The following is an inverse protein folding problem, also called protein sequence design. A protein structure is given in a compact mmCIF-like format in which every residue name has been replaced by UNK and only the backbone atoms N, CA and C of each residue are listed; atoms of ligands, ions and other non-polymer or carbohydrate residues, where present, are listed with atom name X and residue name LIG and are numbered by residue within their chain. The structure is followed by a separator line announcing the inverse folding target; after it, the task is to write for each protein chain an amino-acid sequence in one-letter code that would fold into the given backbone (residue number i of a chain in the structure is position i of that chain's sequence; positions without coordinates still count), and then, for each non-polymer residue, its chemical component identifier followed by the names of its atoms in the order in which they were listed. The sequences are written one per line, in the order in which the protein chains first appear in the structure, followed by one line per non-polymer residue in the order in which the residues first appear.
data_IF_906499764920
#
_entry.id   IF_906499764920
#
_cell.length_a   1.000
_cell.length_b   1.000
_cell.length_c   1.000
_cell.angle_alpha   90.00
_cell.angle_beta   90.00
_cell.angle_gamma   90.00
#
_symmetry.space_group_name_H-M   'P 1'
#
loop_
_entity.id
_entity.type
_entity.pdbx_description
1 polymer ?
#
# COMPACT_ATOMS: atom_id res chain seq x y z
N UNK A 1 -155.53 -2.63 -92.09
CA UNK A 1 -156.81 -2.75 -92.30
C UNK A 1 -157.65 -2.03 -93.43
N UNK A 2 -158.65 -2.65 -93.73
CA UNK A 2 -159.67 -2.39 -94.59
C UNK A 2 -159.98 -1.09 -94.72
N UNK A 3 -159.28 -0.53 -96.35
CA UNK A 3 -159.93 0.24 -96.94
C UNK A 3 -161.63 0.01 -97.90
N UNK A 4 -162.46 0.52 -96.88
CA UNK A 4 -163.77 0.41 -97.90
C UNK A 4 -164.14 1.44 -98.56
N UNK A 5 -164.76 1.51 -99.94
CA UNK A 5 -164.97 2.72 -100.40
C UNK A 5 -165.78 3.41 -101.14
N UNK A 6 -166.87 2.69 -100.10
CA UNK A 6 -168.43 3.30 -100.26
C UNK A 6 -168.88 4.11 -99.12
N UNK A 7 -168.50 5.51 -98.36
CA UNK A 7 -169.64 6.09 -97.54
C UNK A 7 -169.32 7.43 -98.33
N UNK A 8 -170.47 7.74 -99.06
CA UNK A 8 -170.69 8.86 -99.43
C UNK A 8 -171.58 10.32 -98.54
N UNK A 9 -172.49 9.71 -97.77
CA UNK A 9 -173.08 10.50 -96.46
C UNK A 9 -172.68 10.02 -95.24
N UNK A 10 -172.77 11.47 -94.88
CA UNK A 10 -172.57 11.86 -93.02
C UNK A 10 -173.05 13.19 -93.07
N UNK A 11 -174.12 13.26 -92.17
CA UNK A 11 -175.06 14.10 -91.71
C UNK A 11 -174.22 15.10 -90.16
N UNK A 12 -173.75 16.04 -90.31
CA UNK A 12 -173.08 16.76 -89.17
C UNK A 12 -174.11 17.59 -88.32
N UNK A 13 -173.77 16.89 -87.15
CA UNK A 13 -174.77 17.20 -85.26
C UNK A 13 -174.07 18.72 -85.46
N UNK A 14 -175.21 19.65 -85.46
CA UNK A 14 -175.49 21.40 -85.47
C UNK A 14 -174.75 21.48 -83.79
N UNK A 15 -174.42 20.78 -82.76
CA UNK A 15 -174.23 20.62 -81.74
C UNK A 15 -172.48 20.43 -81.34
N UNK A 16 -172.17 19.62 -81.80
CA UNK A 16 -170.43 19.01 -81.41
C UNK A 16 -169.58 18.80 -82.25
N UNK A 17 -169.64 19.14 -83.61
CA UNK A 17 -168.81 19.46 -84.67
C UNK A 17 -168.14 17.99 -85.01
N UNK A 18 -168.55 16.86 -84.32
CA UNK A 18 -168.21 15.17 -84.45
C UNK A 18 -168.85 14.27 -85.09
N UNK A 19 -168.44 14.31 -86.42
CA UNK A 19 -168.88 13.07 -87.51
C UNK A 19 -169.00 12.07 -86.55
N UNK A 20 -170.46 11.59 -86.77
CA UNK A 20 -171.59 10.69 -85.92
C UNK A 20 -170.97 9.68 -87.08
N UNK A 21 -170.64 7.94 -87.47
CA UNK A 21 -170.53 7.43 -88.23
C UNK A 21 -172.27 7.26 -88.40
N UNK A 22 -172.76 6.60 -89.46
CA UNK A 22 -173.96 5.97 -89.67
C UNK A 22 -174.36 4.90 -89.07
N UNK A 23 -175.70 4.47 -88.48
CA UNK A 23 -175.70 3.17 -87.68
C UNK A 23 -175.33 2.27 -88.63
N UNK A 24 -174.68 1.42 -87.56
CA UNK A 24 -174.13 -0.08 -88.50
C UNK A 24 -175.40 -0.81 -88.51
N UNK A 25 -175.33 -1.30 -90.20
CA UNK A 25 -176.41 -2.32 -90.82
C UNK A 25 -176.38 -3.60 -89.84
N UNK A 26 -177.77 -4.16 -89.89
CA UNK A 26 -178.05 -5.69 -89.01
C UNK A 26 -176.57 -6.73 -88.84
N UNK A 27 -176.07 -7.04 -90.18
CA UNK A 27 -174.86 -7.75 -90.17
C UNK A 27 -173.89 -7.48 -89.54
N UNK A 28 -173.51 -6.17 -89.52
CA UNK A 28 -172.09 -5.77 -88.76
C UNK A 28 -172.71 -6.08 -87.34
N UNK A 29 -173.35 -5.85 -86.33
CA UNK A 29 -173.76 -6.03 -85.30
C UNK A 29 -173.71 -7.68 -84.92
N UNK A 30 -173.83 -9.16 -86.01
CA UNK A 30 -174.11 -9.97 -85.53
C UNK A 30 -172.30 -10.61 -85.31
N UNK A 31 -171.42 -10.18 -86.53
CA UNK A 31 -169.85 -10.04 -86.10
C UNK A 31 -169.46 -9.68 -85.46
N UNK A 32 -170.08 -8.90 -84.48
CA UNK A 32 -169.10 -8.49 -83.38
C UNK A 32 -169.67 -9.19 -82.23
N UNK A 33 -170.97 -9.42 -81.87
CA UNK A 33 -171.33 -10.36 -81.36
C UNK A 33 -170.92 -11.73 -81.28
N UNK A 34 -170.27 -12.36 -82.72
CA UNK A 34 -169.56 -13.45 -82.56
C UNK A 34 -168.25 -13.43 -82.37
N UNK A 35 -167.65 -12.77 -82.45
CA UNK A 35 -166.44 -12.23 -82.51
C UNK A 35 -166.12 -12.24 -81.12
N UNK A 36 -166.85 -10.87 -80.31
CA UNK A 36 -166.47 -10.71 -78.60
C UNK A 36 -166.07 -11.82 -78.07
N UNK A 37 -166.53 -13.11 -77.46
CA UNK A 37 -166.47 -14.44 -76.78
C UNK A 37 -165.13 -14.71 -77.30
N UNK A 38 -164.79 -15.23 -79.20
CA UNK A 38 -163.20 -15.71 -79.17
C UNK A 38 -161.95 -14.61 -78.28
N UNK A 39 -162.33 -13.04 -79.27
CA UNK A 39 -161.68 -11.81 -78.35
C UNK A 39 -161.08 -12.02 -76.76
N UNK A 40 -162.77 -12.49 -75.93
CA UNK A 40 -162.30 -12.71 -74.44
C UNK A 40 -161.60 -13.95 -74.44
N UNK A 41 -162.14 -14.98 -75.19
CA UNK A 41 -161.45 -16.31 -74.24
C UNK A 41 -159.47 -16.37 -74.83
N UNK A 42 -159.65 -15.30 -76.06
CA UNK A 42 -158.07 -15.33 -76.43
C UNK A 42 -157.53 -14.42 -75.22
N UNK A 43 -157.85 -13.46 -74.88
CA UNK A 43 -157.39 -12.43 -73.71
C UNK A 43 -156.73 -13.08 -72.10
N UNK A 44 -158.07 -14.08 -71.84
CA UNK A 44 -158.75 -14.90 -70.80
C UNK A 44 -157.34 -15.46 -70.38
N UNK A 45 -157.32 -16.82 -71.57
CA UNK A 45 -156.53 -17.44 -72.05
C UNK A 45 -154.71 -16.62 -71.72
N UNK A 46 -154.28 -16.16 -72.47
CA UNK A 46 -152.64 -15.17 -72.29
C UNK A 46 -152.95 -14.37 -71.19
N UNK A 47 -153.73 -14.18 -70.08
CA UNK A 47 -153.73 -13.82 -68.91
C UNK A 47 -153.55 -15.11 -67.90
N UNK A 48 -153.97 -16.11 -68.09
CA UNK A 48 -153.82 -17.45 -67.52
C UNK A 48 -152.01 -17.99 -67.97
N UNK A 49 -152.04 -18.10 -69.08
CA UNK A 49 -150.68 -18.26 -69.34
C UNK A 49 -149.74 -16.94 -68.76
N UNK A 50 -150.03 -15.47 -68.47
CA UNK A 50 -148.94 -14.88 -68.38
C UNK A 50 -148.95 -15.31 -66.63
N UNK A 51 -150.00 -15.61 -66.27
CA UNK A 51 -149.96 -15.76 -64.69
C UNK A 51 -149.15 -17.06 -64.46
N UNK A 52 -149.09 -18.18 -65.17
CA UNK A 52 -148.52 -19.26 -64.80
C UNK A 52 -147.15 -19.14 -65.41
N UNK A 53 -146.51 -18.23 -66.03
CA UNK A 53 -145.44 -17.74 -66.58
C UNK A 53 -144.53 -16.97 -64.89
N UNK A 54 -145.57 -16.33 -64.77
CA UNK A 54 -144.97 -15.47 -64.17
C UNK A 54 -145.17 -15.94 -62.14
N UNK A 55 -145.82 -17.49 -62.25
CA UNK A 55 -145.45 -18.52 -61.19
C UNK A 55 -144.56 -19.24 -61.09
N UNK A 56 -144.19 -19.95 -62.35
CA UNK A 56 -143.07 -20.42 -62.59
C UNK A 56 -141.93 -19.47 -62.45
N UNK A 57 -141.38 -18.30 -63.16
CA UNK A 57 -140.53 -17.37 -62.79
C UNK A 57 -140.59 -17.21 -61.18
N UNK A 58 -141.29 -17.10 -60.72
CA UNK A 58 -141.11 -17.14 -59.02
C UNK A 58 -140.56 -17.78 -58.43
N UNK A 59 -140.90 -19.27 -58.65
CA UNK A 59 -140.24 -20.50 -58.10
C UNK A 59 -139.04 -21.00 -58.22
N UNK A 60 -138.76 -20.70 -59.82
CA UNK A 60 -137.36 -20.46 -60.41
C UNK A 60 -136.48 -20.12 -59.60
N UNK A 61 -136.61 -18.44 -59.53
CA UNK A 61 -135.73 -17.32 -58.45
C UNK A 61 -135.76 -18.14 -56.92
N UNK A 62 -136.66 -18.33 -56.41
CA UNK A 62 -137.08 -18.69 -55.03
C UNK A 62 -135.85 -19.93 -55.09
N UNK A 63 -135.95 -21.11 -55.68
CA UNK A 63 -135.21 -21.87 -55.54
C UNK A 63 -133.84 -21.42 -56.02
N UNK A 64 -133.57 -20.86 -57.09
CA UNK A 64 -132.08 -20.26 -57.52
C UNK A 64 -131.67 -19.41 -55.96
N UNK A 65 -132.01 -18.65 -55.31
CA UNK A 65 -131.89 -17.82 -54.37
C UNK A 65 -131.79 -18.81 -53.33
N UNK A 66 -132.34 -20.14 -53.00
CA UNK A 66 -132.41 -21.06 -52.10
C UNK A 66 -130.79 -21.58 -52.20
N UNK A 67 -130.75 -22.32 -53.56
CA UNK A 67 -129.41 -22.69 -53.84
C UNK A 67 -128.35 -21.54 -54.10
N UNK A 68 -128.39 -20.66 -54.11
CA UNK A 68 -127.17 -19.37 -54.25
C UNK A 68 -127.01 -19.35 -53.05
N UNK A 69 -128.11 -19.84 -51.76
CA UNK A 69 -127.92 -19.00 -49.89
C UNK A 69 -126.94 -20.42 -49.49
N UNK A 70 -127.54 -21.50 -50.22
CA UNK A 70 -126.71 -22.98 -49.84
C UNK A 70 -125.13 -22.79 -49.88
N UNK A 71 -125.10 -22.22 -51.24
CA UNK A 71 -123.48 -22.03 -51.96
C UNK A 71 -122.81 -21.69 -51.09
N UNK A 72 -122.96 -20.27 -50.59
CA UNK A 72 -122.44 -19.13 -50.18
C UNK A 72 -122.54 -19.81 -48.21
N UNK A 73 -123.49 -20.82 -47.98
CA UNK A 73 -122.67 -21.39 -46.54
C UNK A 73 -121.99 -22.17 -47.10
N UNK A 74 -121.86 -22.93 -47.99
CA UNK A 74 -121.23 -24.17 -47.60
C UNK A 74 -119.74 -23.38 -48.37
N UNK A 75 -119.66 -22.47 -48.74
CA UNK A 75 -118.22 -21.81 -48.96
C UNK A 75 -117.57 -21.07 -47.68
N UNK A 76 -118.10 -20.60 -47.58
CA UNK A 76 -117.71 -19.70 -46.30
C UNK A 76 -117.82 -20.90 -44.96
N UNK A 77 -118.15 -22.41 -44.73
CA UNK A 77 -117.94 -22.81 -44.18
C UNK A 77 -116.32 -23.68 -44.46
N UNK A 78 -116.26 -24.21 -45.87
CA UNK A 78 -114.85 -24.48 -46.49
C UNK A 78 -114.00 -22.95 -46.40
N UNK A 79 -114.14 -22.03 -46.31
CA UNK A 79 -113.35 -20.58 -46.13
C UNK A 79 -112.97 -20.93 -44.81
N UNK A 80 -113.87 -21.09 -43.99
CA UNK A 80 -113.71 -21.14 -42.52
C UNK A 80 -112.81 -22.10 -41.93
N UNK A 81 -112.70 -23.39 -42.30
CA UNK A 81 -111.98 -25.03 -42.03
C UNK A 81 -111.08 -24.51 -42.61
N UNK A 82 -110.52 -23.67 -44.14
CA UNK A 82 -109.67 -23.71 -44.39
C UNK A 82 -108.47 -22.47 -43.91
N UNK A 83 -109.32 -21.50 -43.31
CA UNK A 83 -108.62 -20.55 -42.77
C UNK A 83 -107.93 -20.97 -40.88
N UNK A 84 -108.36 -21.64 -40.58
CA UNK A 84 -108.12 -22.76 -39.31
C UNK A 84 -107.33 -23.31 -39.82
N UNK A 85 -107.44 -24.22 -40.87
CA UNK A 85 -106.26 -25.43 -40.96
C UNK A 85 -104.65 -24.52 -41.68
N UNK A 86 -104.98 -23.07 -42.25
CA UNK A 86 -103.61 -22.38 -42.53
C UNK A 86 -102.90 -21.83 -40.85
N UNK A 87 -104.50 -21.05 -40.15
CA UNK A 87 -103.60 -21.04 -39.08
C UNK A 87 -102.86 -21.95 -38.11
N UNK A 88 -102.80 -22.87 -38.06
CA UNK A 88 -102.56 -24.45 -37.30
C UNK A 88 -101.41 -24.71 -38.07
N UNK A 89 -101.28 -24.66 -39.50
CA UNK A 89 -100.14 -24.96 -40.67
C UNK A 89 -98.65 -23.44 -39.82
N UNK A 90 -99.43 -22.61 -39.73
CA UNK A 90 -98.23 -21.66 -39.55
C UNK A 90 -97.85 -21.63 -38.26
N UNK A 91 -98.54 -21.72 -36.71
CA UNK A 91 -98.45 -21.84 -35.81
C UNK A 91 -97.47 -23.27 -35.29
N UNK A 92 -97.75 -24.34 -36.27
CA UNK A 92 -96.60 -24.98 -35.80
C UNK A 92 -95.59 -24.87 -36.54
N UNK A 93 -95.75 -23.97 -38.24
CA UNK A 93 -94.12 -23.91 -38.80
C UNK A 93 -93.41 -22.87 -37.51
N UNK A 94 -94.17 -21.79 -36.89
CA UNK A 94 -93.69 -20.72 -36.21
C UNK A 94 -92.97 -22.00 -34.47
N UNK A 95 -93.63 -22.92 -34.21
CA UNK A 95 -93.34 -23.18 -33.17
C UNK A 95 -92.15 -24.08 -33.61
N UNK A 96 -91.96 -24.82 -34.71
CA UNK A 96 -90.71 -25.79 -35.02
C UNK A 96 -89.24 -24.90 -35.42
N UNK A 97 -89.54 -23.51 -35.94
CA UNK A 97 -89.12 -22.62 -36.35
C UNK A 97 -88.21 -21.94 -34.81
N UNK A 98 -89.09 -21.89 -33.94
CA UNK A 98 -88.68 -21.23 -32.50
C UNK A 98 -88.21 -22.35 -31.56
N UNK A 99 -88.57 -23.64 -31.80
CA UNK A 99 -87.46 -24.71 -31.45
C UNK A 99 -86.12 -25.18 -32.06
N UNK A 100 -85.88 -25.02 -33.15
CA UNK A 100 -84.46 -24.93 -33.82
C UNK A 100 -84.09 -23.35 -33.23
N UNK A 101 -84.20 -22.60 -33.82
CA UNK A 101 -83.84 -20.92 -33.36
C UNK A 101 -83.11 -21.30 -31.37
N UNK A 102 -84.57 -22.01 -30.65
CA UNK A 102 -83.66 -22.35 -29.33
C UNK A 102 -82.64 -23.07 -29.31
N UNK A 103 -82.76 -24.30 -29.76
CA UNK A 103 -81.43 -25.03 -30.21
C UNK A 103 -80.15 -24.49 -30.17
N UNK A 104 -80.36 -23.69 -31.23
CA UNK A 104 -78.68 -23.43 -31.71
C UNK A 104 -78.64 -22.31 -31.10
N UNK A 105 -79.22 -21.73 -30.59
CA UNK A 105 -79.02 -20.72 -29.40
C UNK A 105 -78.31 -21.24 -28.21
N UNK A 106 -78.85 -22.66 -27.76
CA UNK A 106 -78.22 -23.10 -26.66
C UNK A 106 -76.70 -23.88 -27.04
N UNK A 107 -76.30 -24.50 -28.25
CA UNK A 107 -75.62 -24.84 -29.10
C UNK A 107 -74.58 -23.94 -29.23
N UNK A 108 -74.94 -22.76 -29.15
CA UNK A 108 -73.58 -21.28 -29.56
C UNK A 108 -73.39 -21.29 -28.07
N UNK A 109 -74.67 -20.78 -26.99
CA UNK A 109 -74.42 -20.64 -25.50
C UNK A 109 -73.07 -21.75 -25.33
N UNK A 110 -72.92 -22.53 -25.59
CA UNK A 110 -72.22 -24.13 -25.01
C UNK A 110 -71.06 -24.07 -25.59
N UNK A 111 -70.83 -23.93 -26.88
CA UNK A 111 -69.51 -23.45 -27.17
C UNK A 111 -68.49 -22.48 -27.29
N UNK A 112 -69.57 -20.88 -27.04
CA UNK A 112 -68.77 -19.86 -26.15
C UNK A 112 -68.50 -20.11 -24.89
N UNK A 113 -68.93 -21.05 -24.06
CA UNK A 113 -68.69 -21.04 -22.67
C UNK A 113 -67.58 -21.62 -22.74
N UNK A 114 -67.40 -22.59 -23.22
CA UNK A 114 -66.14 -23.83 -23.44
C UNK A 114 -64.53 -22.91 -23.99
N UNK A 115 -64.86 -22.13 -25.43
CA UNK A 115 -64.16 -21.49 -25.64
C UNK A 115 -63.50 -19.98 -24.67
N UNK A 116 -64.35 -19.64 -23.45
CA UNK A 116 -64.50 -18.72 -22.66
C UNK A 116 -63.39 -19.52 -21.23
N UNK A 117 -63.65 -20.96 -20.89
CA UNK A 117 -62.86 -21.84 -20.25
C UNK A 117 -61.77 -22.02 -21.18
N UNK A 118 -61.20 -22.08 -22.04
CA UNK A 118 -60.10 -22.51 -22.50
C UNK A 118 -59.07 -21.43 -22.87
N UNK A 119 -59.90 -20.49 -22.88
CA UNK A 119 -58.78 -19.12 -22.93
C UNK A 119 -58.24 -18.49 -21.64
N UNK A 120 -59.47 -18.67 -20.62
CA UNK A 120 -59.02 -18.33 -19.53
C UNK A 120 -58.18 -19.72 -18.96
N UNK A 121 -57.97 -20.87 -19.30
CA UNK A 121 -56.93 -21.68 -18.83
C UNK A 121 -55.37 -21.57 -19.82
N UNK A 122 -55.63 -20.89 -20.62
CA UNK A 122 -54.64 -20.58 -21.73
C UNK A 122 -54.07 -19.39 -20.82
N UNK A 123 -55.03 -18.16 -20.80
CA UNK A 123 -54.39 -17.02 -20.03
C UNK A 123 -53.81 -17.34 -18.65
N UNK A 124 -54.43 -18.15 -17.85
CA UNK A 124 -53.85 -18.73 -16.49
C UNK A 124 -52.29 -19.47 -16.77
N UNK A 125 -52.15 -20.20 -17.46
CA UNK A 125 -51.29 -21.16 -17.99
C UNK A 125 -49.71 -19.87 -18.66
N UNK A 126 -50.27 -18.94 -19.37
CA UNK A 126 -49.08 -18.02 -20.11
C UNK A 126 -48.74 -17.19 -18.40
N UNK A 127 -49.60 -16.30 -17.31
CA UNK A 127 -49.87 -15.93 -16.64
C UNK A 127 -49.01 -16.83 -15.52
N UNK A 128 -48.90 -17.53 -15.64
CA UNK A 128 -48.26 -18.58 -14.41
C UNK A 128 -47.00 -18.99 -15.03
N UNK A 129 -46.49 -18.95 -16.29
CA UNK A 129 -45.30 -19.17 -16.93
C UNK A 129 -44.57 -18.03 -16.79
N UNK A 130 -45.48 -16.52 -16.86
CA UNK A 130 -44.83 -15.37 -17.03
C UNK A 130 -44.01 -14.86 -15.21
N UNK A 131 -44.92 -15.41 -14.62
CA UNK A 131 -44.74 -15.65 -12.91
C UNK A 131 -43.88 -16.19 -12.92
N UNK A 132 -43.68 -17.30 -13.00
CA UNK A 132 -42.22 -17.88 -12.76
C UNK A 132 -40.72 -17.68 -13.62
N UNK A 133 -41.00 -17.10 -14.84
CA UNK A 133 -39.86 -16.22 -15.36
C UNK A 133 -39.33 -15.36 -14.76
N UNK A 134 -40.25 -14.46 -14.49
CA UNK A 134 -39.75 -12.95 -13.50
C UNK A 134 -39.37 -13.82 -12.10
N UNK A 135 -39.92 -14.26 -11.68
CA UNK A 135 -39.25 -14.98 -10.17
C UNK A 135 -38.25 -15.47 -10.57
N UNK A 136 -37.65 -16.53 -11.46
CA UNK A 136 -36.50 -16.92 -12.15
C UNK A 136 -35.55 -15.55 -12.37
N UNK A 137 -35.85 -14.75 -12.60
CA UNK A 137 -35.15 -13.14 -13.08
C UNK A 137 -34.44 -12.76 -11.80
N UNK A 138 -35.59 -12.57 -11.36
CA UNK A 138 -35.57 -11.54 -9.88
C UNK A 138 -34.35 -12.45 -9.50
N UNK A 139 -34.53 -13.89 -8.73
CA UNK A 139 -33.68 -14.80 -8.38
C UNK A 139 -32.17 -14.69 -8.74
N UNK A 140 -32.24 -14.37 -9.95
CA UNK A 140 -30.88 -14.61 -10.77
C UNK A 140 -30.29 -12.79 -10.33
N UNK A 141 -31.23 -12.02 -10.58
CA UNK A 141 -30.55 -10.91 -9.97
C UNK A 141 -29.76 -10.68 -8.20
N UNK A 142 -30.68 -10.96 -7.97
CA UNK A 142 -30.44 -11.47 -6.01
C UNK A 142 -28.91 -12.06 -6.14
N UNK A 143 -28.96 -13.44 -6.61
CA UNK A 143 -27.92 -13.85 -6.38
C UNK A 143 -26.57 -13.62 -6.89
N UNK A 144 -26.85 -12.94 -8.53
CA UNK A 144 -25.85 -12.09 -8.54
C UNK A 144 -24.96 -10.88 -8.08
N UNK A 145 -26.42 -10.30 -7.27
CA UNK A 145 -25.53 -9.02 -6.41
C UNK A 145 -25.48 -9.68 -5.21
N UNK A 146 -25.08 -10.77 -4.71
CA UNK A 146 -24.83 -11.53 -3.40
C UNK A 146 -23.60 -11.89 -3.77
N UNK A 147 -23.45 -12.64 -4.91
CA UNK A 147 -21.87 -13.08 -5.46
C UNK A 147 -21.07 -11.82 -5.47
N UNK A 148 -21.37 -10.68 -6.01
CA UNK A 148 -20.77 -9.29 -5.82
C UNK A 148 -20.71 -8.84 -4.70
N UNK A 149 -21.32 -8.62 -3.77
CA UNK A 149 -21.21 -8.84 -2.32
C UNK A 149 -20.37 -9.15 -1.54
N UNK A 150 -20.02 -10.49 -1.95
CA UNK A 150 -18.99 -11.41 -1.69
C UNK A 150 -18.03 -11.51 -2.09
N UNK A 151 -17.56 -11.40 -3.30
CA UNK A 151 -16.26 -11.06 -4.01
C UNK A 151 -15.92 -9.77 -3.24
N UNK A 152 -16.76 -8.68 -3.28
CA UNK A 152 -16.13 -7.42 -2.82
C UNK A 152 -15.69 -7.11 -1.13
N UNK A 153 -16.48 -8.29 -0.27
CA UNK A 153 -15.95 -9.01 1.21
C UNK A 153 -14.17 -9.41 0.77
N UNK A 154 -14.22 -10.73 -0.11
CA UNK A 154 -13.33 -11.40 0.21
C UNK A 154 -11.83 -10.72 -0.25
N UNK A 155 -12.23 -9.29 -1.45
CA UNK A 155 -11.46 -8.66 -1.56
C UNK A 155 -10.84 -7.79 -0.69
N UNK A 156 -11.67 -6.96 -0.31
CA UNK A 156 -11.43 -6.69 1.34
C UNK A 156 -10.63 -7.18 2.40
N UNK A 157 -10.77 -7.71 3.02
CA UNK A 157 -10.06 -9.20 3.56
C UNK A 157 -8.89 -9.70 3.24
N UNK A 158 -8.63 -9.91 1.81
CA UNK A 158 -7.29 -10.03 1.55
C UNK A 158 -6.38 -9.00 1.00
N UNK A 159 -7.22 -7.66 1.19
CA UNK A 159 -6.41 -6.08 1.48
C UNK A 159 -5.67 -5.74 2.46
N UNK A 160 -6.68 -6.34 3.39
CA UNK A 160 -6.71 -6.12 5.25
C UNK A 160 -5.35 -7.62 5.59
N UNK A 161 -5.13 -8.74 4.79
CA UNK A 161 -4.26 -9.39 5.43
C UNK A 161 -2.96 -8.84 4.70
N UNK A 162 -2.84 -8.36 3.66
CA UNK A 162 -2.17 -7.88 2.75
C UNK A 162 -0.78 -7.13 3.42
N UNK A 163 -1.97 -6.03 3.46
CA UNK A 163 -1.66 -4.79 4.93
C UNK A 163 -0.63 -5.33 6.03
N UNK A 164 -1.17 -6.39 6.90
CA UNK A 164 -1.27 -7.14 8.17
C UNK A 164 0.37 -7.59 8.02
N UNK A 165 0.39 -8.51 6.95
CA UNK A 165 1.30 -9.21 6.18
C UNK A 165 2.87 -8.04 5.91
N UNK A 166 2.39 -7.07 5.10
CA UNK A 166 3.51 -6.24 5.10
C UNK A 166 4.38 -5.75 6.39
N UNK A 167 3.08 -4.93 7.17
CA UNK A 167 3.53 -4.54 8.71
C UNK A 167 4.43 -5.42 9.54
N UNK A 168 3.68 -6.62 9.31
CA UNK A 168 4.67 -7.93 9.99
C UNK A 168 6.05 -8.22 9.59
N UNK A 169 6.49 -8.02 8.26
CA UNK A 169 7.57 -8.25 7.75
C UNK A 169 8.40 -6.58 8.12
N UNK A 170 7.89 -5.63 7.95
CA UNK A 170 8.83 -4.52 8.78
C UNK A 170 9.31 -4.34 9.74
N UNK A 171 7.84 -4.41 10.69
CA UNK A 171 8.35 -5.40 12.14
C UNK A 171 9.71 -5.98 12.64
N UNK A 172 9.15 -7.02 12.09
CA UNK A 172 10.34 -8.00 11.68
C UNK A 172 11.73 -7.45 11.25
N UNK A 173 11.80 -6.73 10.59
CA UNK A 173 13.40 -6.33 9.31
C UNK A 173 13.70 -5.17 10.69
N UNK A 174 12.29 -4.70 11.27
CA UNK A 174 13.42 -3.45 12.31
C UNK A 174 14.17 -3.79 13.03
N UNK A 175 13.09 -4.89 13.67
CA UNK A 175 14.12 -6.06 14.91
C UNK A 175 15.15 -6.54 14.74
N UNK A 176 15.09 -7.31 13.38
CA UNK A 176 16.51 -8.09 13.27
C UNK A 176 17.26 -6.50 12.52
N UNK A 177 17.18 -5.56 12.02
CA UNK A 177 18.29 -4.51 12.19
C UNK A 177 18.67 -3.89 13.59
N UNK A 178 18.01 -4.00 14.77
CA UNK A 178 18.10 -3.60 16.22
C UNK A 178 19.06 -4.34 16.56
N UNK A 179 18.94 -6.00 16.57
CA UNK A 179 19.74 -7.35 16.74
C UNK A 179 20.83 -6.54 16.07
N UNK A 180 21.10 -6.50 15.02
CA UNK A 180 22.28 -6.32 13.94
C UNK A 180 23.10 -4.98 14.44
N UNK A 181 22.63 -4.04 14.93
CA UNK A 181 22.78 -2.40 15.33
C UNK A 181 23.21 -2.91 17.06
N UNK A 182 22.84 -3.86 17.61
CA UNK A 182 23.25 -4.41 19.11
C UNK A 182 24.33 -4.91 19.14
N UNK A 183 24.17 -6.11 18.10
CA UNK A 183 25.61 -7.11 18.16
C UNK A 183 26.67 -6.27 17.72
N UNK A 184 26.80 -5.36 16.15
CA UNK A 184 27.47 -4.91 15.48
C UNK A 184 28.28 -3.50 17.01
N UNK A 185 27.51 -2.69 18.02
CA UNK A 185 28.46 -1.96 18.71
C UNK A 185 28.32 -2.93 20.20
N UNK A 186 28.09 -4.24 20.24
CA UNK A 186 29.05 -5.39 21.11
C UNK A 186 29.98 -5.81 21.00
N UNK A 187 30.33 -5.52 19.24
CA UNK A 187 31.41 -6.21 18.46
C UNK A 187 32.60 -5.15 18.97
N UNK A 188 32.03 -3.64 18.10
CA UNK A 188 32.87 -2.65 18.54
C UNK A 188 33.64 -2.37 19.81
N UNK A 189 32.46 -2.01 20.93
CA UNK A 189 33.04 -2.70 22.27
C UNK A 189 34.33 -3.47 22.55
N UNK A 190 33.84 -4.51 22.29
CA UNK A 190 34.91 -5.19 22.73
C UNK A 190 36.40 -5.22 21.91
N UNK A 191 35.97 -5.25 20.84
CA UNK A 191 37.72 -4.49 19.65
C UNK A 191 38.57 -3.19 20.52
N UNK A 192 37.31 -1.98 21.12
CA UNK A 192 38.20 -1.15 21.55
C UNK A 192 38.32 -1.10 22.77
N UNK A 193 38.28 -2.23 23.51
CA UNK A 193 38.52 -2.71 24.96
C UNK A 193 40.11 -4.14 24.57
N UNK A 194 39.64 -4.92 23.75
CA UNK A 194 41.55 -5.32 23.36
C UNK A 194 42.14 -4.22 22.30
N UNK A 195 42.05 -3.90 22.16
CA UNK A 195 42.86 -2.36 21.62
C UNK A 195 43.22 -1.55 23.20
N UNK A 196 42.36 -1.34 23.42
CA UNK A 196 42.56 -0.71 24.93
C UNK A 196 44.02 -1.82 25.82
N UNK A 197 43.52 -2.61 25.95
CA UNK A 197 44.36 -3.91 26.47
C UNK A 197 45.69 -3.89 25.80
N UNK A 198 45.54 -4.27 24.13
CA UNK A 198 47.34 -4.04 23.49
C UNK A 198 47.87 -2.90 23.64
N UNK A 199 47.15 -1.75 23.55
CA UNK A 199 47.84 -0.41 23.85
C UNK A 199 48.23 -0.47 25.22
N UNK A 200 47.88 -0.47 26.65
CA UNK A 200 48.07 -0.36 27.88
C UNK A 200 49.39 -1.60 28.18
N UNK A 201 49.09 -2.97 27.55
CA UNK A 201 50.54 -3.82 27.49
C UNK A 201 51.50 -3.24 26.81
N UNK A 202 51.45 -2.79 25.43
CA UNK A 202 52.56 -1.93 24.41
C UNK A 202 53.17 -0.77 25.44
N UNK A 203 52.55 -0.04 25.67
CA UNK A 203 53.38 1.22 26.60
C UNK A 203 53.61 0.55 28.21
N UNK A 204 53.33 -0.73 28.58
CA UNK A 204 54.29 -1.12 29.70
C UNK A 204 55.41 -1.75 29.59
N UNK A 205 55.22 -2.51 27.93
CA UNK A 205 56.98 -3.20 27.37
C UNK A 205 57.57 -1.86 27.22
N UNK A 206 57.01 -0.79 26.33
CA UNK A 206 57.87 0.36 26.27
C UNK A 206 58.72 1.10 27.27
N UNK A 207 58.09 1.34 28.57
CA UNK A 207 57.89 1.36 30.24
C UNK A 207 59.44 0.69 30.27
N UNK A 208 59.22 -0.73 30.52
CA UNK A 208 59.98 -1.98 30.91
C UNK A 208 61.13 -1.87 29.59
N UNK A 209 60.95 -1.84 28.86
CA UNK A 209 62.32 -1.54 27.84
C UNK A 209 62.84 -0.19 28.02
N UNK A 210 62.31 0.88 28.59
CA UNK A 210 62.87 2.24 28.55
C UNK A 210 63.92 1.95 29.76
N UNK A 211 63.03 1.51 30.84
CA UNK A 211 63.75 1.41 32.12
C UNK A 211 65.32 0.38 32.19
N UNK A 212 64.95 -0.32 31.48
CA UNK A 212 66.20 -1.50 31.16
C UNK A 212 67.42 -0.47 30.51
N UNK A 213 67.16 0.67 29.25
CA UNK A 213 67.89 1.25 28.45
C UNK A 213 68.38 2.01 29.77
N UNK A 214 67.94 2.65 30.39
CA UNK A 214 68.14 4.00 31.63
C UNK A 214 69.17 2.93 32.56
N UNK A 215 68.59 1.94 32.88
CA UNK A 215 70.10 1.14 33.66
C UNK A 215 71.20 0.63 33.15
N UNK A 216 71.18 0.21 31.41
CA UNK A 216 72.35 0.10 30.57
C UNK A 216 72.65 1.22 30.56
N UNK A 217 72.50 2.27 30.77
CA UNK A 217 73.37 3.67 30.36
C UNK A 217 73.65 4.63 31.27
N UNK A 218 73.13 3.84 32.48
CA UNK A 218 73.81 4.44 33.90
C UNK A 218 74.56 3.10 34.41
N UNK A 219 74.60 2.12 33.91
CA UNK A 219 75.96 0.76 34.15
C UNK A 219 77.10 1.27 33.30
N UNK A 220 76.81 1.90 31.67
CA UNK A 220 78.01 2.62 31.07
C UNK A 220 78.66 3.84 31.55
N UNK A 221 77.67 4.90 31.89
CA UNK A 221 78.11 6.11 32.43
C UNK A 221 79.22 5.62 33.61
N UNK A 222 78.37 4.58 34.59
CA UNK A 222 79.34 4.11 36.18
C UNK A 222 80.93 3.24 35.70
N UNK A 223 80.84 2.74 34.50
CA UNK A 223 82.10 2.43 33.94
C UNK A 223 83.06 3.63 33.60
N UNK A 224 82.28 3.92 32.73
CA UNK A 224 83.31 5.47 32.48
C UNK A 224 83.70 5.86 33.23
N UNK A 225 82.67 6.39 34.33
CA UNK A 225 83.37 7.27 35.28
C UNK A 225 84.33 6.41 36.45
N UNK A 226 84.03 5.72 36.63
CA UNK A 226 85.24 4.46 37.18
C UNK A 226 86.36 4.35 36.57
N UNK A 227 86.30 4.30 35.28
CA UNK A 227 87.51 4.18 34.46
C UNK A 227 88.68 5.60 34.29
N UNK A 228 87.48 6.64 34.30
CA UNK A 228 88.39 8.23 34.44
C UNK A 228 88.97 8.43 35.44
N UNK A 229 88.14 7.92 36.94
CA UNK A 229 89.05 7.99 38.01
C UNK A 229 90.14 6.69 38.25
N UNK A 230 90.12 6.07 37.77
CA UNK A 230 91.37 5.06 38.16
C UNK A 230 92.26 5.92 36.99
N UNK A 231 92.66 6.08 36.05
CA UNK A 231 93.18 6.91 35.18
C UNK A 231 93.35 7.93 36.25
N UNK A 232 92.65 8.95 36.92
CA UNK A 232 93.01 10.36 37.51
C UNK A 232 93.86 9.79 38.55
N UNK A 233 93.84 8.65 39.35
CA UNK A 233 94.51 8.11 40.39
C UNK A 233 95.45 7.49 39.93
N UNK A 234 96.13 6.64 38.93
CA UNK A 234 97.23 6.00 38.23
C UNK A 234 98.40 7.65 37.79
N UNK A 235 97.33 8.95 37.41
CA UNK A 235 98.31 9.72 36.82
C UNK A 235 98.60 10.53 37.95
N UNK A 236 98.19 10.56 39.20
CA UNK A 236 98.41 10.82 40.27
C UNK A 236 99.46 10.55 40.99
N UNK A 237 99.69 8.48 41.23
CA UNK A 237 100.36 8.24 41.45
C UNK A 237 101.64 8.18 40.58
N UNK A 238 101.74 8.37 39.31
CA UNK A 238 102.79 8.25 38.79
C UNK A 238 103.16 9.57 38.77
N UNK A 239 102.96 10.97 38.29
CA UNK A 239 103.60 12.08 39.12
C UNK A 239 104.33 11.71 40.32
N UNK A 240 103.60 11.32 41.79
CA UNK A 240 103.97 11.07 42.72
C UNK A 240 105.47 10.09 43.11
N UNK A 241 105.84 9.30 42.00
CA UNK A 241 107.00 8.32 41.87
C UNK A 241 108.06 9.22 40.79
N UNK A 242 107.30 9.88 39.69
CA UNK A 242 108.28 10.68 38.87
C UNK A 242 108.95 11.89 39.95
N UNK A 243 108.41 12.19 41.04
CA UNK A 243 108.89 13.36 42.16
C UNK A 243 109.58 13.07 43.01
N UNK A 244 109.17 11.79 43.61
CA UNK A 244 110.24 10.64 44.31
C UNK A 244 111.46 10.32 43.29
N UNK A 245 111.59 10.08 42.56
CA UNK A 245 113.00 9.70 41.80
C UNK A 245 113.46 10.84 41.81
N UNK A 246 113.44 12.36 40.97
CA UNK A 246 113.87 13.13 41.54
C UNK A 246 114.40 13.64 42.43
N UNK A 247 113.75 14.01 43.62
CA UNK A 247 114.03 13.61 45.07
C UNK A 247 115.44 13.25 45.61
N UNK A 248 115.49 11.94 44.65
CA UNK A 248 116.09 10.73 45.33
C UNK A 248 117.18 11.06 44.81
N UNK A 249 117.51 11.40 43.19
CA UNK A 249 118.71 12.42 42.58
C UNK A 249 119.00 13.22 43.08
N UNK A 250 118.74 13.93 43.26
CA UNK A 250 119.07 15.31 43.71
C UNK A 250 119.39 15.31 45.29
N UNK A 251 119.26 14.51 45.98
CA UNK A 251 119.74 14.00 47.36
C UNK A 251 121.08 13.70 47.26
N UNK A 252 121.47 12.00 46.55
CA UNK A 252 122.61 11.72 46.18
C UNK A 252 123.57 12.85 45.95
N UNK A 253 123.36 13.93 44.63
CA UNK A 253 124.41 15.06 44.39
C UNK A 253 124.46 15.50 45.41
N UNK A 254 123.47 15.75 46.22
CA UNK A 254 124.18 16.83 47.46
C UNK A 254 125.10 15.93 48.49
N UNK A 255 124.55 14.34 48.30
CA UNK A 255 125.70 13.88 49.05
C UNK A 255 126.87 13.43 48.54
N UNK A 256 126.79 13.45 47.21
CA UNK A 256 128.52 13.26 46.93
C UNK A 256 129.42 14.39 46.75
N UNK A 257 128.44 15.59 47.10
CA UNK A 257 129.17 17.37 47.32
C UNK A 257 129.60 17.48 48.50
N UNK A 258 128.87 16.91 49.53
CA UNK A 258 129.10 16.54 50.87
C UNK A 258 130.60 15.82 51.46
N UNK A 259 130.56 14.36 50.67
CA UNK A 259 131.56 13.55 50.68
C UNK A 259 132.83 14.35 50.32
N UNK A 260 133.34 14.60 49.14
CA UNK A 260 134.17 15.45 48.64
C UNK A 260 134.55 16.49 49.53
N UNK A 261 134.11 17.40 49.73
CA UNK A 261 133.89 18.80 50.81
C UNK A 261 135.06 18.21 52.02
N UNK A 262 134.52 16.87 52.96
CA UNK A 262 134.69 16.22 53.81
C UNK A 262 136.04 16.07 53.91
N UNK A 263 136.03 15.36 52.48
CA UNK A 263 137.65 14.72 51.99
C UNK A 263 139.17 15.74 51.79
N UNK A 264 138.16 16.96 51.06
CA UNK A 264 138.85 18.20 50.96
C UNK A 264 139.64 18.74 53.05
N UNK A 265 138.64 18.61 53.14
CA UNK A 265 138.73 19.11 55.04
C UNK A 265 139.54 18.55 55.39
N UNK A 266 139.70 17.15 55.22
CA UNK A 266 140.59 15.78 56.10
C UNK A 266 142.31 16.43 55.27
N UNK A 267 142.09 16.77 53.87
CA UNK A 267 143.47 16.95 53.61
C UNK A 267 143.85 18.35 54.21
N UNK A 268 143.26 19.30 54.24
CA UNK A 268 144.05 20.82 55.27
C UNK A 268 144.73 20.23 56.41
N UNK A 269 143.42 19.03 57.10
CA UNK A 269 143.36 19.00 58.74
C UNK A 269 145.45 18.70 58.91
N UNK A 270 145.36 17.47 58.02
CA UNK A 270 146.59 16.45 58.03
C UNK A 270 147.68 17.38 57.06
N UNK A 271 147.74 19.03 56.45
CA UNK A 271 148.64 19.51 56.32
C UNK A 271 149.16 20.47 57.31
N UNK A 272 148.19 21.26 57.82
CA UNK A 272 148.33 21.62 59.47
C UNK A 272 149.06 20.90 60.17
N UNK A 273 148.09 19.50 60.36
CA UNK A 273 149.27 18.42 61.36
C UNK A 273 150.81 18.42 61.29
N UNK A 274 151.24 18.51 60.08
CA UNK A 274 152.48 18.41 59.55
C UNK A 274 153.23 19.80 60.08
N UNK A 275 152.80 20.90 59.67
CA UNK A 275 152.95 22.41 59.89
C UNK A 275 153.13 22.59 61.70
N UNK A 276 152.24 22.14 62.48
CA UNK A 276 152.48 22.51 63.88
C UNK A 276 153.84 21.69 64.03
N UNK A 277 153.93 20.38 63.70
CA UNK A 277 154.80 19.47 64.53
C UNK A 277 156.09 19.88 63.94
N UNK A 278 156.68 20.71 62.20
CA UNK A 278 157.58 21.74 61.93
C UNK A 278 157.99 22.52 63.07
N UNK A 279 156.76 23.50 63.66
CA UNK A 279 156.83 24.85 64.34
C UNK A 279 157.31 24.19 65.56
N UNK A 280 156.76 23.29 66.16
CA UNK A 280 157.34 22.85 67.81
C UNK A 280 158.80 22.19 67.93
N UNK A 281 158.97 21.30 66.60
CA UNK A 281 160.61 21.01 66.71
C UNK A 281 161.53 22.30 66.05
N UNK A 282 160.98 23.31 65.56
CA UNK A 282 162.08 24.50 65.38
C UNK A 282 162.04 25.65 66.34
N UNK A 283 161.02 25.32 68.00
CA UNK A 283 161.10 26.21 68.57
C UNK A 283 162.19 25.48 69.85
N UNK A 284 161.68 23.93 69.82
CA UNK A 284 162.72 23.25 70.75
C UNK A 284 164.08 23.34 70.61
N UNK A 285 164.90 23.27 69.15
CA UNK A 285 165.50 23.80 69.07
C UNK A 285 166.31 24.76 69.08
N UNK A 286 165.47 26.37 69.11
CA UNK A 286 165.63 27.69 69.02
C UNK A 286 165.74 27.70 71.05
N UNK A 287 165.29 26.99 71.44
CA UNK A 287 165.36 26.96 73.05
C UNK A 287 166.20 26.28 73.54
N UNK A 288 166.81 25.02 73.04
CA UNK A 288 167.84 24.34 73.39
C UNK A 288 169.42 25.83 72.93
N UNK A 289 169.04 26.22 71.94
CA UNK A 289 170.17 27.18 71.86
C UNK A 289 170.24 28.35 72.55
N UNK A 290 168.85 28.91 72.99
CA UNK A 290 168.97 29.92 73.64
C UNK A 290 169.31 29.20 75.17
N UNK A 291 169.05 28.34 75.82
CA UNK A 291 169.52 27.56 77.19
C UNK A 291 171.30 27.25 76.91
N UNK A 292 171.95 27.09 75.72
CA UNK A 292 173.08 27.07 75.44
C UNK A 292 174.01 28.40 75.69
N UNK A 293 173.33 29.19 75.22
CA UNK A 293 174.03 30.32 75.02
C UNK A 293 174.00 31.34 76.27
N UNK A 294 172.61 31.54 77.24
CA UNK A 294 172.64 31.36 78.62
C UNK A 294 173.63 31.24 79.76
N UNK A 295 173.88 29.64 79.29
CA UNK A 295 175.17 29.06 80.21
C UNK A 295 176.15 29.22 79.76
N UNK A 296 176.76 29.62 78.52
CA UNK A 296 178.13 30.37 78.27
C UNK A 296 177.74 31.91 78.91
N UNK A 297 177.09 32.38 78.36
CA UNK A 297 177.24 34.16 79.50
C UNK A 297 177.49 33.95 80.98
N UNK A 298 176.32 32.71 81.51
CA UNK A 298 176.60 32.82 83.41
C UNK A 298 177.73 32.39 83.18
N UNK A 299 178.73 31.91 82.43
CA UNK A 299 179.67 30.78 83.17
C UNK A 299 180.83 31.74 82.79
N UNK A 300 180.90 32.87 81.71
CA UNK A 300 182.18 33.42 81.41
C UNK A 300 181.93 35.06 81.97
N UNK A 301 181.13 35.73 82.43
CA UNK A 301 180.82 36.73 82.67
C UNK A 301 179.77 36.58 84.19
N UNK A 302 180.56 35.77 85.13
CA UNK A 302 179.88 36.11 86.34
C UNK A 302 179.31 37.13 87.32
N UNK A 303 179.71 38.20 86.83
CA UNK A 303 179.15 39.64 87.42
C UNK A 303 178.25 40.32 86.47
N UNK A 304 177.67 39.69 85.46
CA UNK A 304 176.32 39.94 84.98
C UNK A 304 174.94 39.35 86.17
N UNK A 305 174.07 40.49 86.38
CA UNK A 305 173.00 39.84 86.79
C UNK A 305 171.83 38.88 85.97
N UNK A 306 171.22 38.16 86.85
CA UNK A 306 170.55 37.30 85.26
C UNK A 306 169.98 37.98 84.77
N UNK A 307 169.56 37.59 83.24
CA UNK A 307 168.32 38.66 82.39
C UNK A 307 169.11 39.81 81.85
N UNK A 308 170.32 40.04 82.35
CA UNK A 308 170.85 41.44 81.21
C UNK A 308 171.76 41.31 79.76
N UNK A 309 171.63 39.57 79.80
CA UNK A 309 171.80 39.40 78.54
C UNK A 309 170.28 38.88 77.70
N UNK A 310 169.66 39.21 78.02
CA UNK A 310 168.12 38.35 77.08
C UNK A 310 167.75 38.67 75.82
N UNK A 311 168.77 40.36 76.29
CA UNK A 311 168.36 40.65 73.94
C UNK A 311 169.02 40.62 73.17
N UNK A 312 169.52 39.49 73.47
CA UNK A 312 170.65 38.84 72.42
C UNK A 312 169.81 37.66 71.70
N UNK A 313 169.03 36.90 72.06
CA UNK A 313 167.84 35.98 71.52
C UNK A 313 166.77 36.36 72.51
N UNK A 314 165.91 37.68 72.01
CA UNK A 314 164.71 37.77 72.44
C UNK A 314 163.50 36.54 72.31
N UNK A 315 162.45 36.50 73.45
CA UNK A 315 161.53 35.37 73.74
C UNK A 315 160.38 35.89 72.49
N UNK A 316 159.52 34.93 71.84
CA UNK A 316 158.94 34.83 70.95
C UNK A 316 157.46 35.44 71.91
N UNK A 317 156.75 36.60 70.62
CA UNK A 317 155.93 37.14 71.10
C UNK A 317 154.39 35.94 71.11
N UNK A 318 153.81 36.05 72.12
CA UNK A 318 152.75 35.04 72.76
C UNK A 318 151.83 35.39 70.98
N UNK A 319 151.07 34.05 70.68
CA UNK A 319 150.00 34.92 69.75
C UNK A 319 148.95 35.62 70.61
N UNK A 320 148.04 36.63 69.73
CA UNK A 320 147.04 37.12 70.20
C UNK A 320 145.62 36.56 70.32
N UNK A 321 145.28 36.61 71.66
CA UNK A 321 143.92 35.97 72.22
C UNK A 321 142.97 35.88 71.84
N UNK A 322 142.95 36.57 70.25
CA UNK A 322 141.54 36.99 69.18
C UNK A 322 141.47 35.65 68.60
N UNK A 323 142.08 34.54 68.45
CA UNK A 323 141.86 33.83 67.27
C UNK A 323 141.51 32.62 67.78
N UNK A 324 141.02 32.64 68.99
CA UNK A 324 140.52 31.43 69.47
C UNK A 324 138.66 31.20 68.77
N UNK A 325 138.29 31.17 67.69
CA UNK A 325 137.05 30.35 67.14
C UNK A 325 137.04 28.92 67.65
N UNK A 326 135.75 28.96 68.50
CA UNK A 326 135.16 27.52 68.74
C UNK A 326 135.00 26.62 67.41
#
# INVERSE_FOLDING_TARGET
MIRNPNYTNFVCCAVCNKIIPPAPFEETFKRIYEYKPFKTHFYTHKDILDIGADILNKEEQFQEDALKESIAKAEAKVWNEASECQKKAVEKALEDANARYKFQIQVLEKKHQKDLQVQSGLKWQIKQTEVFQNMGEEMKRENLAAEQRMVHRIQRVMMECHRETIEAVQKAREEEQQISQLALMAQKSKVTEELLKTGIARIKDQKVNMNQLIKAKEHEMNAYYGVAQRQKQEEVQQVLQEAEKTHQATLGNVVDKLVNTQRELLSIAKQLGIMANWKDFLEEELQETRAAFQKYINYTFPKLSPRHADFILPERKKMPSHLVTK
#
